data_IF_523609420238
#
_entry.id   IF_523609420238
#
_cell.length_a   1.000
_cell.length_b   1.000
_cell.length_c   1.000
_cell.angle_alpha   90.00
_cell.angle_beta   90.00
_cell.angle_gamma   90.00
#
_symmetry.space_group_name_H-M   'P 1'
#
loop_
_entity.id
_entity.type
_entity.pdbx_description
1 polymer ?
#
# COMPACT_ATOMS: atom_id res chain seq x y z
N UNK A 1 2.04 23.92 -74.02
CA UNK A 1 2.11 25.42 -74.40
C UNK A 1 2.72 26.03 -73.30
N UNK A 2 3.68 26.11 -73.93
CA UNK A 2 4.82 27.42 -73.55
C UNK A 2 4.09 28.64 -72.56
N UNK A 3 4.80 28.91 -71.58
CA UNK A 3 5.06 30.19 -71.75
C UNK A 3 6.41 30.22 -70.26
N UNK A 4 7.68 30.79 -70.66
CA UNK A 4 8.66 31.29 -69.70
C UNK A 4 8.81 32.80 -69.60
N UNK A 5 8.89 33.21 -68.13
CA UNK A 5 9.34 34.87 -68.98
C UNK A 5 10.21 34.75 -67.60
N UNK A 6 11.56 35.33 -67.74
CA UNK A 6 12.60 35.47 -67.02
C UNK A 6 12.37 37.11 -66.58
N UNK A 7 13.74 37.51 -65.65
CA UNK A 7 14.29 38.74 -65.44
C UNK A 7 14.25 39.15 -63.84
N UNK A 8 15.57 38.92 -63.69
CA UNK A 8 16.52 39.73 -63.56
C UNK A 8 16.96 40.44 -61.74
N UNK A 9 17.91 40.19 -61.81
CA UNK A 9 19.02 40.83 -60.67
C UNK A 9 19.31 42.33 -60.68
N UNK A 10 18.88 42.47 -59.24
CA UNK A 10 19.51 43.73 -58.66
C UNK A 10 20.28 43.22 -57.41
N UNK A 11 21.87 43.30 -57.24
CA UNK A 11 22.56 43.53 -56.06
C UNK A 11 22.23 44.86 -55.60
N UNK A 12 22.01 44.86 -53.98
CA UNK A 12 22.67 46.10 -53.17
C UNK A 12 23.22 45.68 -51.95
N UNK A 13 24.23 45.91 -51.58
CA UNK A 13 25.15 45.78 -50.19
C UNK A 13 24.98 47.06 -49.84
N UNK A 14 24.51 46.65 -48.67
CA UNK A 14 24.63 47.66 -47.29
C UNK A 14 24.77 46.78 -45.85
N UNK A 15 26.16 46.99 -45.18
CA UNK A 15 26.38 46.99 -43.52
C UNK A 15 26.01 46.20 -43.10
N UNK A 16 27.06 45.55 -41.87
CA UNK A 16 26.93 45.46 -40.55
C UNK A 16 26.13 46.05 -39.53
N UNK A 17 25.43 45.86 -38.90
CA UNK A 17 25.59 45.95 -37.57
C UNK A 17 25.27 45.19 -36.67
N UNK A 18 26.67 44.43 -36.01
CA UNK A 18 26.88 43.67 -34.59
C UNK A 18 25.86 44.14 -33.62
N UNK A 19 24.87 43.50 -33.09
CA UNK A 19 24.32 43.89 -32.32
C UNK A 19 24.10 42.41 -30.97
N UNK A 20 25.32 42.04 -30.14
CA UNK A 20 25.59 41.26 -29.04
C UNK A 20 24.93 41.34 -28.24
N UNK A 21 23.86 40.85 -28.26
CA UNK A 21 22.38 40.37 -27.66
C UNK A 21 22.97 39.43 -26.35
N UNK A 22 23.38 40.02 -25.31
CA UNK A 22 24.20 39.68 -24.10
C UNK A 22 22.96 39.01 -23.25
N UNK A 23 22.03 37.79 -23.49
CA UNK A 23 20.75 37.38 -22.45
C UNK A 23 21.53 36.58 -21.05
N UNK A 24 22.19 37.33 -20.69
CA UNK A 24 22.10 36.74 -19.11
C UNK A 24 20.59 35.50 -18.70
N UNK A 25 20.87 34.45 -18.30
CA UNK A 25 20.06 33.55 -18.14
C UNK A 25 19.64 33.50 -16.86
N UNK A 26 18.99 34.10 -16.66
CA UNK A 26 18.13 34.33 -14.98
C UNK A 26 18.27 32.51 -14.09
N UNK A 27 18.63 32.78 -13.10
CA UNK A 27 18.77 32.07 -12.20
C UNK A 27 17.85 31.19 -12.12
N UNK A 28 17.81 29.94 -12.10
CA UNK A 28 16.74 28.26 -12.54
C UNK A 28 16.79 28.82 -10.63
N UNK A 29 15.59 28.98 -10.24
CA UNK A 29 15.15 28.62 -9.01
C UNK A 29 15.04 27.30 -8.82
N UNK A 30 16.01 26.97 -8.25
CA UNK A 30 15.95 25.08 -7.55
C UNK A 30 15.29 25.15 -6.54
N UNK A 31 13.60 24.97 -6.78
CA UNK A 31 12.69 24.31 -5.64
C UNK A 31 13.90 23.32 -5.15
N UNK A 32 14.05 23.57 -4.14
CA UNK A 32 14.90 22.68 -3.03
C UNK A 32 13.83 22.18 -2.57
N UNK A 33 13.18 21.06 -2.57
CA UNK A 33 12.34 19.91 -2.09
C UNK A 33 12.49 19.91 -0.71
N UNK A 34 11.05 19.94 0.20
CA UNK A 34 11.68 19.90 1.66
C UNK A 34 12.17 18.56 2.20
N UNK A 35 13.17 18.74 3.06
CA UNK A 35 13.98 16.94 3.39
C UNK A 35 12.84 16.54 3.95
N UNK A 36 13.14 15.33 3.28
CA UNK A 36 12.52 13.97 3.98
C UNK A 36 12.20 14.14 5.40
N UNK A 37 11.39 13.81 6.38
CA UNK A 37 11.50 14.21 7.96
C UNK A 37 12.19 12.74 8.80
N UNK A 38 13.13 12.78 9.05
CA UNK A 38 13.86 11.50 9.53
C UNK A 38 13.07 10.68 9.54
N UNK A 39 13.51 9.15 9.88
CA UNK A 39 12.58 7.96 9.93
C UNK A 39 12.69 7.74 11.48
N UNK A 40 11.88 7.32 12.04
CA UNK A 40 11.18 6.79 13.45
C UNK A 40 12.07 5.82 14.15
N UNK A 41 12.50 5.38 14.97
CA UNK A 41 12.95 4.84 15.76
C UNK A 41 12.79 3.51 14.76
N UNK A 42 11.45 3.04 15.19
CA UNK A 42 11.07 1.38 14.72
C UNK A 42 11.13 1.52 13.19
N UNK A 43 10.84 2.64 12.08
CA UNK A 43 11.10 2.76 11.13
C UNK A 43 12.81 2.27 10.69
N UNK A 44 13.61 2.84 11.51
CA UNK A 44 15.34 2.66 11.13
C UNK A 44 15.45 1.04 11.92
N UNK A 45 14.83 0.23 12.62
CA UNK A 45 14.70 -0.73 12.97
C UNK A 45 13.92 -1.95 12.37
N UNK A 46 13.33 -1.45 11.58
CA UNK A 46 13.07 -2.51 10.17
C UNK A 46 13.72 -2.29 9.19
N UNK A 47 13.95 -1.10 8.53
CA UNK A 47 15.05 -1.22 7.70
C UNK A 47 16.36 -2.09 7.72
N UNK A 48 16.78 -1.69 8.89
CA UNK A 48 18.27 -2.31 9.15
C UNK A 48 18.12 -3.54 9.49
N UNK A 49 16.45 -4.47 9.67
CA UNK A 49 16.05 -5.85 9.45
C UNK A 49 15.84 -6.00 8.46
N UNK A 50 16.14 -5.03 7.41
CA UNK A 50 16.27 -5.97 5.67
C UNK A 50 14.55 -6.06 5.13
N UNK A 51 13.35 -4.77 5.88
CA UNK A 51 12.49 -4.67 5.40
C UNK A 51 12.92 -3.04 4.10
N UNK A 52 11.92 -2.89 3.56
CA UNK A 52 11.33 -1.91 2.91
C UNK A 52 9.99 -1.16 2.68
N UNK A 53 10.70 0.11 3.26
CA UNK A 53 8.88 0.51 2.58
C UNK A 53 8.49 0.40 1.56
N UNK A 54 7.28 0.45 1.45
CA UNK A 54 6.54 0.33 0.26
C UNK A 54 6.53 1.39 -0.35
N UNK A 55 6.31 2.88 -0.01
CA UNK A 55 6.21 3.51 -0.54
C UNK A 55 7.06 4.49 -1.65
N UNK A 56 9.21 3.20 -1.12
CA UNK A 56 9.71 3.29 -1.91
C UNK A 56 10.01 2.19 -2.99
N UNK A 57 9.04 1.44 -3.03
CA UNK A 57 8.26 0.62 -4.62
C UNK A 57 7.60 0.94 -5.09
N UNK A 58 6.33 1.50 -4.43
CA UNK A 58 5.30 2.17 -5.39
C UNK A 58 4.65 3.00 -4.73
N UNK A 59 4.79 4.36 -4.54
CA UNK A 59 3.89 5.27 -3.81
C UNK A 59 2.74 5.16 -3.76
N UNK A 60 2.20 5.05 -4.79
CA UNK A 60 0.27 5.18 -4.95
C UNK A 60 -0.46 4.07 -3.94
N UNK A 61 0.61 3.26 -3.15
CA UNK A 61 -0.63 2.26 -1.95
C UNK A 61 -0.64 3.45 -1.50
N UNK A 62 -1.53 3.15 -0.40
CA UNK A 62 -1.94 4.32 0.29
C UNK A 62 -1.67 3.19 1.98
N UNK A 63 -0.95 4.39 2.70
CA UNK A 63 -0.53 3.63 4.16
C UNK A 63 -1.83 4.19 5.10
N UNK A 64 -2.90 3.62 6.14
CA UNK A 64 -3.23 4.10 7.21
C UNK A 64 -3.23 3.11 8.26
N UNK A 65 -1.84 2.84 8.79
CA UNK A 65 -1.79 1.83 10.35
C UNK A 65 -2.81 1.62 11.13
N UNK A 66 -3.75 1.01 11.12
CA UNK A 66 -4.61 1.22 12.18
C UNK A 66 -3.99 0.67 13.65
N UNK A 67 -2.97 0.05 13.81
CA UNK A 67 -2.36 -0.07 14.87
C UNK A 67 -1.35 1.23 15.80
N UNK A 68 -1.61 2.45 14.63
CA UNK A 68 -1.15 3.64 14.91
C UNK A 68 -1.90 4.77 15.54
N UNK A 69 -3.34 4.16 15.61
CA UNK A 69 -4.58 4.88 16.10
C UNK A 69 -5.21 3.83 17.57
N UNK A 70 -5.85 4.56 18.40
CA UNK A 70 -6.67 3.61 19.36
C UNK A 70 -8.06 2.83 18.83
N UNK A 71 -8.39 3.32 17.47
CA UNK A 71 -9.62 3.07 17.36
C UNK A 71 -9.20 1.79 16.56
N UNK A 72 -8.66 0.65 16.96
CA UNK A 72 -8.35 -0.94 16.72
C UNK A 72 -8.88 -1.72 17.83
N UNK A 73 -8.91 -2.71 17.61
CA UNK A 73 -9.68 -4.19 18.46
C UNK A 73 -8.84 -4.09 19.90
N UNK A 74 -7.91 -3.43 20.11
CA UNK A 74 -6.68 -3.26 21.44
C UNK A 74 -7.37 -1.95 22.73
N UNK A 75 -8.02 -1.21 21.75
CA UNK A 75 -8.40 -0.18 21.93
C UNK A 75 -7.05 0.85 22.63
N UNK A 76 -5.96 0.28 22.13
CA UNK A 76 -4.82 1.08 22.30
C UNK A 76 -4.20 1.40 21.28
N UNK A 77 -2.84 2.20 21.12
CA UNK A 77 -1.91 2.58 20.15
C UNK A 77 -0.31 1.69 20.28
N UNK A 78 -0.51 0.54 19.27
CA UNK A 78 0.78 -0.08 19.68
C UNK A 78 2.17 0.04 18.60
N UNK A 79 1.93 1.02 17.51
CA UNK A 79 2.55 1.58 17.08
C UNK A 79 3.00 3.30 17.62
N UNK A 80 3.77 3.43 17.98
CA UNK A 80 4.08 4.74 19.12
C UNK A 80 4.48 5.78 17.85
N UNK A 81 5.54 5.43 16.98
CA UNK A 81 6.71 6.00 16.19
C UNK A 81 6.31 5.72 14.86
N UNK A 82 5.66 4.38 14.54
CA UNK A 82 5.82 4.33 12.98
C UNK A 82 4.26 4.47 12.50
N UNK A 83 4.73 5.13 11.25
CA UNK A 83 3.50 5.48 10.00
C UNK A 83 3.59 5.05 9.15
N UNK A 84 4.65 4.46 8.27
CA UNK A 84 4.94 4.03 6.97
C UNK A 84 4.59 2.59 7.20
N UNK A 85 4.38 1.93 6.77
CA UNK A 85 4.27 0.51 5.90
C UNK A 85 5.73 -0.40 5.58
N UNK A 86 6.02 -1.26 5.85
CA UNK A 86 7.20 -1.97 5.77
C UNK A 86 6.97 -3.30 5.49
N UNK A 87 7.77 -3.60 4.31
CA UNK A 87 7.34 -5.08 3.93
C UNK A 87 8.68 -5.63 3.93
N UNK A 88 8.77 -7.17 3.62
CA UNK A 88 9.91 -7.67 2.82
C UNK A 88 10.26 -7.48 1.22
N UNK A 89 11.38 -7.28 0.96
CA UNK A 89 11.72 -7.02 -0.02
C UNK A 89 10.84 -7.84 -1.30
N UNK A 90 10.54 -9.06 -1.28
CA UNK A 90 9.54 -9.49 -1.69
C UNK A 90 8.44 -9.54 -2.06
N UNK A 91 7.81 -9.35 -0.61
CA UNK A 91 6.43 -8.72 -0.70
C UNK A 91 6.29 -8.00 -0.65
N UNK A 92 7.25 -6.71 -0.60
CA UNK A 92 6.77 -5.29 -1.19
C UNK A 92 6.46 -4.96 -2.93
N UNK A 93 7.75 -5.72 -3.78
CA UNK A 93 7.22 -6.17 -5.20
C UNK A 93 6.03 -6.95 -5.74
N UNK A 94 5.69 -8.05 -4.88
CA UNK A 94 4.31 -8.61 -4.93
C UNK A 94 3.63 -7.90 -4.93
N UNK A 95 3.20 -7.18 -3.81
CA UNK A 95 2.51 -5.82 -4.14
C UNK A 95 2.43 -4.72 -4.74
N UNK A 96 3.12 -4.22 -5.48
CA UNK A 96 3.47 -3.74 -6.73
C UNK A 96 2.88 -3.76 -7.60
N UNK A 97 2.73 -5.53 -7.80
CA UNK A 97 2.12 -6.07 -8.95
C UNK A 97 0.37 -6.27 -8.89
N UNK A 98 0.42 -6.37 -7.27
CA UNK A 98 -1.14 -6.20 -7.03
C UNK A 98 -1.72 -4.59 -7.27
N UNK A 99 -1.05 -4.01 -7.00
CA UNK A 99 -1.57 -2.58 -7.50
C UNK A 99 -1.66 -2.13 -8.80
N UNK A 100 -0.36 -2.19 -10.06
CA UNK A 100 -0.58 -2.13 -11.03
C UNK A 100 -1.49 -2.71 -11.47
N UNK A 101 -2.19 -4.11 -11.16
CA UNK A 101 -3.43 -4.33 -11.71
C UNK A 101 -4.52 -3.71 -11.50
N UNK A 102 -4.62 -3.50 -10.25
CA UNK A 102 -5.72 -2.77 -10.20
C UNK A 102 -6.15 -1.44 -10.84
N UNK A 103 -5.01 -0.65 -10.87
CA UNK A 103 -4.99 0.52 -11.66
C UNK A 103 -5.03 0.43 -13.11
N UNK A 104 -5.06 -0.67 -13.73
CA UNK A 104 -5.24 -1.19 -14.96
C UNK A 104 -6.55 -1.57 -15.21
N UNK A 105 -7.37 -2.30 -14.32
CA UNK A 105 -8.86 -2.36 -14.19
C UNK A 105 -9.85 -1.19 -13.68
N UNK A 106 -8.84 -0.62 -12.86
CA UNK A 106 -9.81 0.61 -12.32
C UNK A 106 -8.48 1.76 -11.70
N UNK A 107 -8.67 2.77 -12.72
CA UNK A 107 -7.36 3.72 -12.62
C UNK A 107 -7.86 5.06 -11.13
N UNK A 108 -9.46 4.68 -11.24
CA UNK A 108 -9.83 5.31 -10.07
C UNK A 108 -9.73 4.38 -8.29
N UNK A 109 -9.48 3.59 -8.39
CA UNK A 109 -8.87 2.98 -6.40
C UNK A 109 -7.62 2.96 -7.31
N UNK A 110 -7.28 2.67 -5.79
CA UNK A 110 -5.84 2.11 -5.27
C UNK A 110 -5.78 1.00 -4.00
N UNK A 111 -4.99 0.57 -3.99
CA UNK A 111 -4.51 0.12 -2.82
C UNK A 111 -4.52 0.43 -1.09
N UNK A 112 -5.14 0.19 -0.45
CA UNK A 112 -4.63 0.81 1.51
C UNK A 112 -4.27 -0.32 2.05
N UNK A 113 -2.87 -0.19 3.26
CA UNK A 113 -3.03 -0.65 3.98
C UNK A 113 -3.13 -0.10 5.14
N UNK A 114 -3.58 -1.12 6.28
CA UNK A 114 -4.17 -0.90 7.43
C UNK A 114 -2.70 -1.94 8.69
N UNK A 115 -2.31 -2.59 7.77
CA UNK A 115 -0.87 -3.22 8.44
C UNK A 115 -0.48 -3.90 7.75
N UNK A 116 0.86 -4.39 8.25
CA UNK A 116 2.13 -4.83 7.20
C UNK A 116 3.20 -5.77 8.37
N UNK A 117 4.21 -5.40 8.19
CA UNK A 117 5.31 -5.88 9.39
C UNK A 117 5.04 -5.38 10.35
N UNK A 118 5.00 -6.65 11.29
CA UNK A 118 4.51 -6.02 12.80
C UNK A 118 5.79 -6.73 13.67
N UNK A 119 6.50 -6.00 14.67
CA UNK A 119 7.38 -6.17 15.56
C UNK A 119 6.56 -7.73 16.32
N UNK A 120 7.71 -8.57 16.69
CA UNK A 120 7.23 -9.34 17.60
C UNK A 120 6.71 -8.83 19.42
N UNK A 121 7.47 -7.66 19.29
CA UNK A 121 7.33 -6.92 20.81
C UNK A 121 5.22 -6.22 20.73
N UNK A 122 5.16 -6.32 19.80
CA UNK A 122 3.81 -5.90 19.53
C UNK A 122 2.33 -6.84 18.92
N UNK A 123 3.02 -7.89 18.60
CA UNK A 123 2.17 -9.13 18.64
C UNK A 123 1.91 -9.73 19.82
N UNK A 124 3.22 -9.40 21.23
CA UNK A 124 2.96 -10.33 22.08
C UNK A 124 1.73 -9.36 22.86
N UNK A 125 1.74 -7.85 22.21
CA UNK A 125 0.86 -6.88 23.09
C UNK A 125 -0.47 -7.08 22.81
N UNK A 126 -0.72 -7.51 21.79
CA UNK A 126 -1.87 -8.16 20.82
C UNK A 126 -2.38 -9.54 21.65
N UNK A 127 -1.99 -10.25 21.36
CA UNK A 127 -2.11 -12.03 22.35
C UNK A 127 -2.52 -11.00 23.12
N UNK A 128 -1.78 -10.80 24.73
CA UNK A 128 -2.21 -10.54 25.61
C UNK A 128 -3.65 -10.20 26.24
N UNK A 129 -3.78 -9.62 25.14
CA UNK A 129 -5.42 -8.42 24.73
C UNK A 129 -6.31 -9.61 24.50
N UNK A 130 -6.10 -11.26 23.66
CA UNK A 130 -7.34 -11.74 23.45
C UNK A 130 -6.81 -13.49 23.81
N UNK A 131 -5.66 -13.72 24.35
CA UNK A 131 -5.30 -15.26 25.16
C UNK A 131 -6.56 -15.91 25.70
N UNK A 132 -6.93 -15.07 26.52
CA UNK A 132 -8.30 -15.68 27.58
C UNK A 132 -9.14 -15.34 27.11
N UNK A 133 -9.75 -15.27 25.56
CA UNK A 133 -10.89 -14.69 25.06
C UNK A 133 -11.12 -15.92 24.10
N UNK A 134 -12.56 -15.68 23.34
CA UNK A 134 -12.80 -16.58 22.38
C UNK A 134 -12.32 -15.81 20.82
N UNK A 135 -11.48 -14.70 21.26
CA UNK A 135 -11.14 -14.05 20.10
C UNK A 135 -9.54 -14.55 19.97
N UNK A 136 -8.97 -15.02 20.86
CA UNK A 136 -7.75 -15.55 20.27
C UNK A 136 -7.02 -16.62 19.49
N UNK A 137 -8.60 -17.42 18.44
CA UNK A 137 -8.00 -17.42 17.09
C UNK A 137 -7.64 -16.56 16.11
N UNK A 138 -7.98 -15.33 15.98
CA UNK A 138 -7.69 -14.13 15.08
C UNK A 138 -6.34 -13.73 15.58
N UNK A 139 -5.46 -14.01 16.71
CA UNK A 139 -4.30 -13.35 16.50
C UNK A 139 -3.36 -14.43 17.37
N UNK A 140 -2.43 -14.30 15.87
CA UNK A 140 -1.04 -15.58 16.14
C UNK A 140 -0.27 -15.83 17.65
N UNK A 141 -0.19 -16.62 18.05
CA UNK A 141 0.50 -17.04 19.39
C UNK A 141 2.12 -16.59 19.05
N UNK A 142 2.54 -15.55 19.97
CA UNK A 142 4.26 -14.92 19.52
C UNK A 142 4.98 -16.09 19.90
N UNK A 143 4.43 -16.89 21.11
CA UNK A 143 5.24 -18.30 21.33
C UNK A 143 5.43 -19.57 21.06
N UNK A 144 4.82 -19.06 19.62
CA UNK A 144 4.70 -20.33 18.76
C UNK A 144 5.47 -19.75 17.27
N UNK A 145 6.19 -18.39 17.18
CA UNK A 145 6.44 -17.85 16.21
C UNK A 145 6.02 -16.40 15.71
N UNK A 146 4.61 -16.65 16.42
CA UNK A 146 4.25 -15.11 15.70
C UNK A 146 3.00 -15.27 14.06
N UNK A 147 2.77 -14.79 13.61
CA UNK A 147 2.19 -14.86 12.39
C UNK A 147 3.17 -14.36 11.12
N UNK A 148 2.42 -14.65 9.97
CA UNK A 148 3.28 -13.62 8.66
C UNK A 148 3.44 -12.04 8.41
N UNK A 149 2.57 -11.47 9.73
CA UNK A 149 2.96 -9.99 9.78
C UNK A 149 4.74 -10.05 10.33
N UNK A 150 4.96 -11.21 11.15
CA UNK A 150 6.11 -10.72 11.95
C UNK A 150 7.36 -11.33 10.91
N UNK A 151 7.02 -12.14 10.12
CA UNK A 151 8.08 -11.90 8.79
C UNK A 151 8.09 -10.87 7.49
N UNK A 152 7.28 -9.81 7.97
CA UNK A 152 6.96 -9.50 7.00
C UNK A 152 6.60 -9.84 5.57
N UNK A 153 5.93 -10.60 5.16
CA UNK A 153 5.20 -11.73 4.49
C UNK A 153 3.55 -11.61 4.06
N UNK A 154 3.19 -10.26 5.19
CA UNK A 154 1.38 -10.40 4.97
C UNK A 154 0.98 -9.33 5.10
N UNK A 155 0.08 -8.82 4.57
CA UNK A 155 -0.59 -7.14 4.93
C UNK A 155 -2.19 -7.42 5.35
N UNK A 156 -2.31 -6.45 5.92
CA UNK A 156 -3.88 -6.07 6.07
C UNK A 156 -4.27 -4.82 4.90
N UNK A 157 -5.82 -4.97 4.21
CA UNK A 157 -5.12 -4.24 2.86
C UNK A 157 -6.84 -4.06 2.43
N UNK A 158 -6.97 -2.78 2.24
CA UNK A 158 -8.34 -3.36 1.34
C UNK A 158 -8.21 -2.35 -0.13
N UNK A 159 -9.03 -1.64 -0.77
CA UNK A 159 -9.43 -0.79 -1.73
C UNK A 159 -9.75 0.48 -1.25
N UNK A 160 -9.82 1.97 -1.69
CA UNK A 160 -9.73 3.25 -1.87
C UNK A 160 -10.03 3.53 -2.90
N UNK A 161 -10.64 5.36 -2.77
CA UNK A 161 -10.25 6.14 -3.93
C UNK A 161 -9.34 6.38 -4.20
N UNK A 162 -9.03 6.95 -5.38
CA UNK A 162 -7.41 7.84 -5.24
C UNK A 162 -8.31 9.75 -5.16
N UNK A 163 -7.10 9.97 -4.30
CA UNK A 163 -7.20 11.58 -3.98
C UNK A 163 -8.79 11.24 -3.01
N UNK A 164 -9.24 10.44 -2.35
CA UNK A 164 -10.37 10.68 -0.98
C UNK A 164 -9.89 11.36 -0.27
N UNK A 165 -10.37 12.32 0.63
CA UNK A 165 -10.07 13.20 1.21
C UNK A 165 -9.98 12.43 2.76
N UNK A 166 -8.74 12.25 2.84
CA UNK A 166 -7.31 11.53 3.77
C UNK A 166 -7.19 12.39 4.80
N UNK A 167 -8.09 12.59 6.11
CA UNK A 167 -7.28 12.81 6.79
C UNK A 167 -7.52 11.48 8.22
N UNK A 168 -9.04 11.42 7.86
CA UNK A 168 -9.53 10.38 9.11
C UNK A 168 -10.78 9.53 8.68
N UNK A 169 -11.29 9.43 7.81
CA UNK A 169 -12.24 8.93 7.25
C UNK A 169 -11.58 7.94 5.65
N UNK A 170 -11.05 7.51 5.62
CA UNK A 170 -10.83 6.36 4.52
C UNK A 170 -11.63 6.16 3.59
N UNK A 171 -12.02 6.55 2.51
CA UNK A 171 -12.90 6.70 1.48
C UNK A 171 -12.45 5.15 0.88
N UNK A 172 -12.74 3.77 1.72
CA UNK A 172 -12.30 2.77 1.29
C UNK A 172 -14.02 2.43 0.59
N UNK A 173 -13.94 1.53 -0.65
CA UNK A 173 -15.40 0.93 -1.05
C UNK A 173 -15.81 -0.16 -0.03
N UNK A 174 -17.37 0.06 -0.56
CA UNK A 174 -18.03 -0.88 1.04
C UNK A 174 -17.79 -2.52 0.85
N UNK A 175 -16.84 -3.08 1.50
CA UNK A 175 -16.53 -4.59 2.20
C UNK A 175 -17.01 -5.45 2.99
N UNK A 176 -18.30 -4.94 3.26
CA UNK A 176 -19.28 -5.12 4.48
C UNK A 176 -18.99 -5.56 5.50
N UNK A 177 -17.69 -5.50 6.02
CA UNK A 177 -17.55 -5.28 7.43
C UNK A 177 -15.72 -4.87 7.66
N UNK A 178 -15.63 -4.14 8.28
CA UNK A 178 -14.82 -3.22 8.46
C UNK A 178 -13.26 -4.31 8.78
N UNK A 179 -12.25 -3.77 8.26
CA UNK A 179 -10.82 -4.37 8.80
C UNK A 179 -10.93 -4.98 10.22
N UNK A 180 -10.07 -5.72 10.85
CA UNK A 180 -9.99 -6.21 12.05
C UNK A 180 -11.33 -6.64 12.68
N UNK A 181 -12.49 -6.48 12.01
CA UNK A 181 -13.91 -7.35 12.79
C UNK A 181 -13.67 -8.46 12.89
N UNK A 182 -13.35 -8.89 14.34
CA UNK A 182 -13.27 -10.38 14.43
C UNK A 182 -14.41 -11.20 14.91
N UNK A 183 -15.57 -11.60 13.42
CA UNK A 183 -16.91 -12.84 13.79
C UNK A 183 -16.96 -12.98 12.13
N UNK A 184 -18.12 -13.47 11.95
CA UNK A 184 -18.65 -14.44 10.74
C UNK A 184 -18.63 -13.78 9.26
N UNK A 185 -18.78 -12.03 9.30
CA UNK A 185 -18.67 -11.04 8.38
C UNK A 185 -17.13 -11.01 8.19
N UNK A 186 -16.14 -11.33 8.63
CA UNK A 186 -14.58 -11.74 8.17
C UNK A 186 -14.16 -12.62 7.29
N UNK A 187 -14.99 -13.69 6.95
CA UNK A 187 -14.88 -14.75 6.83
C UNK A 187 -15.28 -14.72 5.09
N UNK A 188 -14.47 -15.37 4.28
CA UNK A 188 -14.31 -15.21 2.89
C UNK A 188 -15.27 -17.09 2.11
N UNK A 189 -15.13 -17.79 3.23
CA UNK A 189 -15.71 -19.09 2.55
C UNK A 189 -17.93 -18.67 3.49
N UNK A 190 -17.86 -17.91 3.85
CA UNK A 190 -19.31 -17.33 4.17
C UNK A 190 -20.39 -16.43 3.15
N UNK A 191 -19.38 -15.59 2.52
CA UNK A 191 -19.85 -14.82 1.48
C UNK A 191 -20.91 -14.59 0.68
N UNK A 192 -21.31 -15.94 0.42
CA UNK A 192 -22.76 -16.37 -0.49
C UNK A 192 -24.06 -16.14 0.85
N UNK A 193 -23.31 -17.16 1.88
CA UNK A 193 -24.12 -17.24 2.95
C UNK A 193 -24.50 -15.80 3.70
N UNK A 194 -23.94 -15.56 3.73
CA UNK A 194 -24.20 -13.70 3.97
C UNK A 194 -24.85 -12.83 3.12
N UNK A 195 -24.37 -13.03 1.58
CA UNK A 195 -25.63 -12.14 0.91
C UNK A 195 -26.59 -12.92 0.77
N UNK A 196 -26.94 -14.46 0.65
CA UNK A 196 -28.24 -14.90 1.11
C UNK A 196 -29.32 -14.64 2.47
N UNK A 197 -28.84 -14.02 2.95
CA UNK A 197 -29.40 -13.96 4.61
C UNK A 197 -29.13 -12.14 4.58
N UNK A 198 -29.03 -11.41 3.82
CA UNK A 198 -28.66 -10.17 3.64
C UNK A 198 -28.31 -9.31 4.67
N UNK A 199 -26.94 -9.84 5.13
CA UNK A 199 -25.90 -9.58 6.19
C UNK A 199 -24.86 -8.72 5.53
N UNK A 200 -25.02 -9.13 4.13
CA UNK A 200 -23.59 -8.65 2.92
C UNK A 200 -23.96 -8.29 1.81
N UNK A 201 -23.77 -7.25 1.30
CA UNK A 201 -24.36 -6.65 0.10
C UNK A 201 -24.16 -7.40 -1.27
N UNK A 202 -24.30 -7.82 -2.37
CA UNK A 202 -23.93 -8.01 -3.63
C UNK A 202 -22.53 -6.88 -3.93
N UNK A 203 -22.27 -5.88 -3.95
CA UNK A 203 -21.40 -4.84 -3.56
C UNK A 203 -20.33 -5.27 -3.51
N UNK A 204 -20.43 -5.70 -2.02
CA UNK A 204 -19.15 -5.72 -1.08
C UNK A 204 -18.55 -7.20 -1.05
N UNK A 205 -19.46 -7.76 -1.90
CA UNK A 205 -19.11 -9.30 -2.29
C UNK A 205 -18.33 -9.29 -3.18
N UNK A 206 -18.84 -8.50 -4.60
CA UNK A 206 -18.27 -8.16 -5.64
C UNK A 206 -17.04 -7.71 -5.39
N UNK A 207 -16.37 -6.73 -4.60
CA UNK A 207 -15.10 -5.47 -4.15
C UNK A 207 -14.19 -6.66 -2.88
N UNK A 208 -14.61 -7.65 -2.30
CA UNK A 208 -13.77 -8.62 -1.88
C UNK A 208 -12.96 -9.48 -2.77
N UNK A 209 -14.23 -9.76 -3.96
CA UNK A 209 -13.46 -10.59 -5.30
C UNK A 209 -12.25 -10.14 -5.97
N UNK A 210 -12.73 -8.75 -6.16
CA UNK A 210 -11.66 -7.49 -7.21
C UNK A 210 -10.70 -7.40 -6.26
N UNK A 211 -10.48 -7.45 -4.59
CA UNK A 211 -9.58 -7.68 -4.14
C UNK A 211 -8.75 -8.70 -4.12
N UNK A 212 -9.27 -10.31 -4.44
CA UNK A 212 -8.73 -11.33 -4.14
C UNK A 212 -7.90 -11.60 -5.81
N UNK A 213 -8.67 -10.74 -6.54
CA UNK A 213 -8.30 -11.24 -8.02
C UNK A 213 -6.68 -10.47 -8.23
N UNK A 214 -6.99 -9.11 -7.41
CA UNK A 214 -5.32 -8.12 -7.94
C UNK A 214 -4.26 -9.11 -7.03
N UNK A 215 -4.38 -8.99 -5.65
CA UNK A 215 -3.98 -9.43 -4.61
C UNK A 215 -3.42 -11.15 -5.12
N UNK A 216 -4.15 -11.98 -5.80
CA UNK A 216 -3.91 -13.19 -6.40
C UNK A 216 -2.61 -12.51 -7.50
N UNK A 217 -2.38 -11.82 -8.26
CA UNK A 217 -1.42 -11.39 -9.66
C UNK A 217 -0.09 -11.37 -8.78
N UNK A 218 0.06 -10.87 -7.79
CA UNK A 218 0.90 -10.98 -6.95
C UNK A 218 1.52 -11.84 -6.17
N UNK A 219 0.68 -12.94 -6.10
CA UNK A 219 1.05 -14.15 -5.79
C UNK A 219 0.45 -14.51 -4.10
N UNK A 220 -0.44 -13.48 -3.90
CA UNK A 220 -0.99 -13.36 -2.24
C UNK A 220 -2.29 -14.02 -1.87
N UNK A 221 -2.50 -14.76 -0.96
CA UNK A 221 -3.41 -15.81 -0.51
C UNK A 221 -4.27 -14.96 0.73
N UNK A 222 -5.64 -14.89 0.35
CA UNK A 222 -6.26 -14.44 1.39
C UNK A 222 -6.77 -15.43 2.56
N UNK A 223 -6.86 -15.34 3.75
CA UNK A 223 -7.32 -15.99 4.93
C UNK A 223 -8.21 -16.09 4.94
N UNK A 224 -8.90 -17.39 4.77
CA UNK A 224 -10.04 -17.42 4.81
C UNK A 224 -10.84 -16.73 6.36
N UNK A 225 -10.66 -16.74 7.26
CA UNK A 225 -10.89 -16.15 8.45
C UNK A 225 -11.60 -14.46 8.21
N UNK A 226 -10.33 -14.09 7.34
CA UNK A 226 -10.37 -12.65 7.42
C UNK A 226 -9.98 -12.15 6.26
N UNK A 227 -11.06 -11.43 5.55
CA UNK A 227 -10.96 -10.96 4.19
C UNK A 227 -10.10 -9.72 3.68
N UNK A 228 -9.17 -9.26 4.80
CA UNK A 228 -8.28 -8.43 4.64
C UNK A 228 -7.15 -8.68 4.87
N UNK A 229 -6.58 -9.92 5.35
CA UNK A 229 -5.21 -10.54 5.68
C UNK A 229 -4.97 -11.72 4.63
N UNK A 230 -3.94 -11.46 4.32
CA UNK A 230 -3.11 -11.51 2.61
C UNK A 230 -1.67 -12.40 2.84
N UNK A 231 -1.79 -13.54 2.51
CA UNK A 231 0.00 -14.21 3.10
C UNK A 231 0.60 -14.34 1.68
N UNK A 232 1.90 -14.15 1.59
CA UNK A 232 2.34 -14.40 0.00
C UNK A 232 3.12 -15.61 0.43
N UNK A 233 3.27 -16.28 1.33
CA UNK A 233 3.97 -17.72 1.40
C UNK A 233 3.85 -18.11 2.63
N UNK A 234 3.55 -19.14 2.98
CA UNK A 234 3.36 -20.30 4.03
C UNK A 234 3.60 -20.32 5.05
N UNK A 235 3.40 -20.65 6.39
CA UNK A 235 3.99 -20.41 7.65
C UNK A 235 5.40 -21.29 7.68
N UNK A 236 5.35 -22.48 7.38
CA UNK A 236 6.06 -23.44 7.30
C UNK A 236 7.45 -22.62 6.39
N UNK A 237 7.11 -22.23 5.11
CA UNK A 237 8.15 -21.81 4.30
C UNK A 237 8.61 -20.32 4.99
N UNK A 238 7.79 -19.57 5.43
CA UNK A 238 8.21 -18.53 6.24
C UNK A 238 9.39 -18.82 7.54
N UNK A 239 8.79 -19.81 8.40
CA UNK A 239 9.72 -20.25 9.33
C UNK A 239 11.04 -20.45 8.94
N UNK A 240 11.34 -20.95 7.69
CA UNK A 240 12.15 -21.80 7.05
C UNK A 240 13.47 -20.68 6.36
N UNK A 241 12.68 -20.00 5.65
CA UNK A 241 13.19 -18.83 5.05
C UNK A 241 13.51 -17.53 5.29
N UNK A 242 12.92 -17.36 6.34
CA UNK A 242 12.69 -15.14 6.76
C UNK A 242 13.32 -15.31 8.60
N UNK A 243 13.38 -14.09 8.98
CA UNK A 243 13.66 -13.91 10.57
C UNK A 243 12.13 -13.22 10.41
N UNK A 244 11.86 -13.31 11.69
CA UNK A 244 10.79 -12.65 12.43
C UNK A 244 11.58 -11.40 13.04
N UNK A 245 10.64 -10.09 12.33
CA UNK A 245 11.15 -8.88 13.41
C UNK A 245 10.73 -8.86 14.57
N UNK A 246 12.22 -8.21 15.18
CA UNK A 246 12.03 -7.73 16.47
C UNK A 246 11.33 -6.74 17.14
#
# INVERSE_FOLDING_TARGET
MLIACTGTSMKTVMAQDEASDNKQAAPQDTIEQPAKPPLSKTAQSMAAQGMVNVHDVDSTIEVSLMYSRPDNFTGRILYDDLREAYLHPKAAKALAMAQQRLRELHPELTLIIFDATRPMSVQQKMWDVVKNTSKYIYVSNPARGGGMHNYGMAVDISICRVGGNIPNAIDTIPMGATVDFMGDLAHTDHEDLLVARHRMTEEARTNRKLLREVMAVGGFKVLRTEWWHFNLCTREEAKRNYKVIK
#
